data_IF_664413682206
#
_entry.id   IF_664413682206
#
_cell.length_a   1.000
_cell.length_b   1.000
_cell.length_c   1.000
_cell.angle_alpha   90.00
_cell.angle_beta   90.00
_cell.angle_gamma   90.00
#
_symmetry.space_group_name_H-M   'P 1'
#
loop_
_entity.id
_entity.type
_entity.pdbx_description
1 polymer ?
#
# COMPACT_ATOMS: atom_id res chain seq x y z
N UNK A 1 -0.72 -9.89 7.91
CA UNK A 1 0.59 -10.46 7.61
C UNK A 1 1.04 -8.46 8.03
N UNK A 2 0.54 -7.72 7.84
CA UNK A 2 0.34 -6.06 8.50
C UNK A 2 0.86 -5.77 9.48
N UNK A 3 0.64 -6.49 11.03
CA UNK A 3 -0.01 -5.53 12.15
C UNK A 3 1.24 -5.76 12.73
N UNK A 4 2.39 -5.93 12.26
CA UNK A 4 3.20 -5.79 13.66
C UNK A 4 4.95 -4.94 12.92
N UNK A 5 4.57 -4.48 12.07
CA UNK A 5 6.18 -4.43 10.90
C UNK A 5 6.15 -2.88 10.88
N UNK A 6 7.43 -1.96 11.22
CA UNK A 6 6.85 -0.42 10.75
C UNK A 6 7.24 -0.43 9.48
N UNK A 7 6.50 -0.71 8.69
CA UNK A 7 6.34 -1.16 7.17
C UNK A 7 7.20 -0.07 6.40
N UNK A 8 7.19 1.28 6.38
CA UNK A 8 7.79 2.21 5.96
C UNK A 8 8.94 2.34 6.38
N UNK A 9 9.40 1.84 7.96
CA UNK A 9 10.96 1.90 8.01
C UNK A 9 11.70 0.56 7.06
N UNK A 10 10.86 -0.41 7.52
CA UNK A 10 11.64 -1.84 6.86
C UNK A 10 11.16 -1.96 5.27
N UNK A 11 10.66 -1.20 4.34
CA UNK A 11 10.57 -1.37 3.12
C UNK A 11 11.91 -0.88 2.22
N UNK A 12 12.66 0.04 2.58
CA UNK A 12 13.78 0.44 2.50
C UNK A 12 14.62 -0.76 2.66
N UNK A 13 14.63 -2.04 3.56
CA UNK A 13 15.71 -2.87 3.75
C UNK A 13 15.69 -3.91 2.63
N UNK A 14 13.96 -3.75 2.01
CA UNK A 14 13.52 -4.90 0.77
C UNK A 14 14.07 -4.64 -0.12
N UNK A 15 14.79 -6.29 -0.68
CA UNK A 15 14.76 -6.20 -2.16
C UNK A 15 13.72 -6.08 -2.99
N UNK A 16 14.45 -6.26 -4.50
CA UNK A 16 12.77 -6.56 -6.00
C UNK A 16 12.05 -7.44 -5.54
N UNK A 17 12.71 -8.52 -5.33
CA UNK A 17 12.16 -10.19 -4.89
C UNK A 17 10.82 -9.58 -3.56
N UNK A 18 11.08 -9.35 -2.82
CA UNK A 18 10.56 -9.15 -1.36
C UNK A 18 9.40 -7.88 -1.65
N UNK A 19 9.84 -6.67 -3.16
CA UNK A 19 9.08 -6.07 -2.92
C UNK A 19 7.86 -6.01 -3.70
N UNK A 20 8.26 -7.00 -5.07
CA UNK A 20 7.11 -8.18 -5.76
C UNK A 20 6.31 -8.61 -5.30
N UNK A 21 7.11 -9.64 -3.92
CA UNK A 21 5.96 -10.40 -3.35
C UNK A 21 5.19 -9.48 -2.24
N UNK A 22 5.55 -8.54 -1.71
CA UNK A 22 4.65 -7.39 -1.03
C UNK A 22 3.20 -6.71 -1.71
N UNK A 23 3.86 -6.61 -3.19
CA UNK A 23 2.82 -5.75 -3.82
C UNK A 23 1.65 -6.53 -4.31
N UNK A 24 2.12 -8.53 -4.38
CA UNK A 24 0.93 -9.04 -4.53
C UNK A 24 0.11 -9.33 -3.43
N UNK A 25 0.76 -9.47 -2.46
CA UNK A 25 -0.24 -9.85 -0.74
C UNK A 25 -0.80 -8.46 -1.08
N UNK A 26 -0.47 -7.42 -0.84
CA UNK A 26 -1.01 -5.87 -0.97
C UNK A 26 -2.25 -5.70 -2.12
N UNK A 27 -2.34 -6.53 -3.65
CA UNK A 27 -3.41 -6.52 -4.40
C UNK A 27 -4.29 -7.41 -3.50
N UNK A 28 -4.28 -9.09 -3.35
CA UNK A 28 -4.87 -9.85 -2.70
C UNK A 28 -6.06 -9.16 -1.07
N UNK A 29 -5.09 -8.40 -0.58
CA UNK A 29 -5.48 -7.52 0.86
C UNK A 29 -6.47 -6.44 0.58
N UNK A 30 -6.49 -5.82 -1.10
CA UNK A 30 -7.47 -5.07 -1.45
C UNK A 30 -8.64 -5.19 -2.58
N UNK A 31 -8.63 -6.53 -2.92
CA UNK A 31 -9.10 -7.32 -3.54
C UNK A 31 -10.37 -7.87 -2.59
N UNK A 32 -9.59 -8.63 -1.30
CA UNK A 32 -10.47 -9.59 -0.45
C UNK A 32 -11.36 -8.08 0.30
N UNK A 33 -11.02 -7.22 0.81
CA UNK A 33 -11.40 -6.28 1.28
C UNK A 33 -12.46 -4.95 0.45
N UNK A 34 -12.50 -4.87 -0.84
CA UNK A 34 -13.31 -4.56 -1.25
C UNK A 34 -14.51 -5.08 -1.68
N UNK A 35 -14.11 -6.75 -2.48
CA UNK A 35 -15.19 -7.97 -2.36
C UNK A 35 -15.97 -8.06 -1.20
N UNK A 36 -15.89 -8.02 0.37
CA UNK A 36 -16.34 -7.86 1.48
C UNK A 36 -17.55 -6.54 1.51
N UNK A 37 -16.64 -5.41 1.62
CA UNK A 37 -17.10 -4.28 1.72
C UNK A 37 -17.48 -2.73 0.58
N UNK A 38 -17.08 -3.51 -0.92
CA UNK A 38 -17.53 -2.44 -1.78
C UNK A 38 -16.37 -1.39 -1.75
N UNK A 39 -16.29 -0.55 -2.80
CA UNK A 39 -15.19 0.28 -2.58
C UNK A 39 -14.36 0.14 -4.12
N UNK A 40 -13.43 1.34 -4.29
CA UNK A 40 -12.85 1.11 -5.44
C UNK A 40 -11.92 1.01 -5.95
N UNK A 41 -11.91 -0.69 -6.57
CA UNK A 41 -11.27 -2.03 -7.03
C UNK A 41 -10.20 -0.84 -7.79
N UNK A 42 -10.62 -1.11 -9.76
CA UNK A 42 -9.52 -0.65 -10.24
C UNK A 42 -8.37 0.07 -10.32
N UNK A 43 -9.09 1.80 -9.23
CA UNK A 43 -8.19 2.96 -9.53
C UNK A 43 -7.07 1.93 -8.09
N UNK A 44 -6.77 1.19 -7.49
CA UNK A 44 -6.29 1.10 -6.28
C UNK A 44 -5.54 -0.22 -6.78
N UNK A 45 -5.92 -1.46 -7.52
CA UNK A 45 -5.19 -2.31 -8.07
C UNK A 45 -4.40 -1.50 -9.10
N UNK A 46 -4.53 -0.41 -10.24
CA UNK A 46 -3.20 0.20 -10.85
C UNK A 46 -2.01 1.05 -10.53
N UNK A 47 -2.06 0.83 -8.72
CA UNK A 47 -1.51 2.20 -8.39
C UNK A 47 -0.41 0.82 -7.09
N UNK A 48 -0.49 -0.23 -7.39
CA UNK A 48 0.27 -0.93 -5.91
C UNK A 48 2.08 -0.88 -6.41
N UNK A 49 2.37 -0.49 -7.33
CA UNK A 49 4.00 -0.84 -7.56
C UNK A 49 3.96 0.77 -7.34
N UNK A 50 3.51 1.41 -7.81
CA UNK A 50 3.54 3.00 -7.97
C UNK A 50 3.90 3.39 -6.46
N UNK A 51 2.71 3.83 -5.47
CA UNK A 51 2.65 3.79 -3.89
C UNK A 51 3.86 2.73 -3.64
N UNK A 52 3.87 1.44 -3.80
CA UNK A 52 5.05 0.90 -3.08
C UNK A 52 6.36 1.78 -2.98
N UNK A 53 6.75 1.96 -4.73
CA UNK A 53 7.72 2.34 -4.53
C UNK A 53 8.33 4.08 -4.03
N UNK A 54 6.94 4.89 -4.24
CA UNK A 54 7.05 6.19 -3.33
C UNK A 54 7.72 5.95 -2.25
N UNK A 55 6.77 4.75 -1.74
CA UNK A 55 7.30 4.87 0.05
C UNK A 55 8.41 4.32 0.09
N UNK A 56 8.87 3.27 -1.06
CA UNK A 56 10.81 2.97 -0.78
C UNK A 56 11.72 4.11 -0.83
N UNK A 57 11.43 4.85 -1.99
CA UNK A 57 12.31 6.03 -2.93
C UNK A 57 12.51 7.05 -1.61
N UNK A 58 11.19 7.75 -1.71
CA UNK A 58 10.85 8.85 -0.44
C UNK A 58 11.02 8.78 1.11
N UNK A 59 11.29 9.68 1.96
CA UNK A 59 11.30 9.93 2.95
C UNK A 59 10.14 10.38 3.70
N UNK A 60 8.74 9.23 3.65
CA UNK A 60 7.43 9.59 4.89
C UNK A 60 7.54 9.35 5.79
N UNK A 61 6.83 10.47 6.58
CA UNK A 61 5.87 11.64 6.46
C UNK A 61 7.09 13.31 6.19
N UNK A 62 8.36 13.25 5.98
CA UNK A 62 9.25 13.98 5.70
C UNK A 62 8.78 14.69 4.41
N UNK A 63 8.74 14.10 3.55
CA UNK A 63 8.17 14.18 2.07
C UNK A 63 6.87 14.49 1.88
N UNK A 64 6.65 14.85 1.26
CA UNK A 64 4.64 15.55 1.02
C UNK A 64 4.65 14.34 0.07
N UNK A 65 3.27 13.42 -0.05
CA UNK A 65 2.38 12.59 -0.80
C UNK A 65 1.29 13.09 -0.92
N UNK A 66 0.88 13.59 -2.31
CA UNK A 66 -0.05 14.30 -1.89
C UNK A 66 -1.67 13.14 -2.96
N UNK A 67 -2.59 12.46 -3.01
CA UNK A 67 -3.39 11.93 -3.77
C UNK A 67 -4.16 12.52 -4.09
N UNK A 68 -4.71 13.08 -5.53
CA UNK A 68 -5.86 13.45 -5.92
C UNK A 68 -7.27 12.72 -6.03
N UNK A 69 -8.01 13.51 -5.50
CA UNK A 69 -9.33 13.03 -4.65
C UNK A 69 -8.75 11.84 -3.60
N UNK A 70 -8.09 10.31 -4.20
CA UNK A 70 -7.89 9.54 -2.92
C UNK A 70 -8.47 7.98 -3.59
N UNK A 71 -9.38 8.33 -4.02
CA UNK A 71 -10.09 6.31 -4.37
C UNK A 71 -8.85 5.33 -4.44
N UNK A 72 -7.76 6.06 -4.84
CA UNK A 72 -6.72 5.02 -5.42
C UNK A 72 -5.66 5.17 -4.19
N UNK A 73 -5.36 5.75 -2.56
CA UNK A 73 -4.96 5.35 -1.74
C UNK A 73 -4.85 4.14 -0.88
N UNK A 74 -5.50 3.21 -1.32
CA UNK A 74 -5.74 1.70 -0.23
C UNK A 74 -4.09 1.35 0.37
N UNK A 75 -3.24 1.24 -1.02
CA UNK A 75 -2.17 0.91 -0.72
C UNK A 75 -0.74 1.35 0.59
N UNK A 76 -1.42 2.98 0.35
CA UNK A 76 -0.75 3.79 0.94
C UNK A 76 -1.56 3.63 2.71
N UNK A 77 -2.73 3.45 2.64
CA UNK A 77 -3.17 3.35 3.98
C UNK A 77 -2.89 1.86 4.30
N UNK A 78 -2.46 1.02 3.60
CA UNK A 78 -1.87 -0.54 4.60
C UNK A 78 -0.52 -0.05 4.99
N UNK A 79 0.43 0.35 3.90
CA UNK A 79 1.78 0.68 4.22
C UNK A 79 2.22 1.86 5.40
N UNK A 80 0.92 2.30 5.65
CA UNK A 80 1.16 3.65 7.09
C UNK A 80 0.22 2.94 8.38
N UNK A 81 0.42 1.52 8.50
CA UNK A 81 -0.35 0.75 9.49
C UNK A 81 -1.88 0.97 9.52
N UNK A 82 -3.00 1.07 8.49
CA UNK A 82 -4.02 1.10 8.51
C UNK A 82 -4.34 0.17 8.18
N UNK A 83 -5.92 -0.30 8.93
CA UNK A 83 -6.15 -1.63 7.95
C UNK A 83 -7.30 -1.08 7.13
N UNK A 84 -7.44 -2.43 5.96
CA UNK A 84 -8.72 -2.33 5.17
C UNK A 84 -9.65 -2.90 5.82
N UNK A 85 -9.58 -3.70 6.78
CA UNK A 85 -10.42 -4.24 7.74
C UNK A 85 -11.18 -4.00 8.54
N UNK A 86 -12.73 -3.85 8.46
CA UNK A 86 -13.20 -3.32 9.80
C UNK A 86 -13.74 -4.63 10.22
#
# INVERSE_FOLDING_TARGET
MFNNINLTKDLKSLNLEDLKFLCTNIREEIITAVFKNGGHLSSNLGVVELTVMIHYLFDLPKDKLLFDVGHQCYTHKLLTGRSLKN
#
